data_IF_173541282097
#
_entry.id   IF_173541282097
#
_cell.length_a   1.000
_cell.length_b   1.000
_cell.length_c   1.000
_cell.angle_alpha   90.00
_cell.angle_beta   90.00
_cell.angle_gamma   90.00
#
_symmetry.space_group_name_H-M   'P 1'
#
loop_
_entity.id
_entity.type
_entity.pdbx_description
1 polymer ?
#
# COMPACT_ATOMS: atom_id res chain seq x y z
N UNK A 1 -7.46 2.99 -4.44
CA UNK A 1 -6.43 1.83 -3.48
C UNK A 1 -7.13 0.53 -3.13
N UNK A 2 -6.05 -0.55 -3.50
CA UNK A 2 -6.29 -1.44 -2.93
C UNK A 2 -5.34 -2.43 -2.21
N UNK A 3 -5.71 -3.16 -1.32
CA UNK A 3 -4.93 -3.74 -0.58
C UNK A 3 -4.80 -5.67 -1.19
N UNK A 4 -3.82 -6.38 -0.68
CA UNK A 4 -3.62 -7.38 -1.02
C UNK A 4 -2.14 -8.31 -0.61
N UNK A 5 -1.79 -9.31 -0.70
CA UNK A 5 -0.96 -10.25 -0.43
C UNK A 5 0.14 -10.09 -1.68
N UNK A 6 1.01 -10.75 -1.73
CA UNK A 6 2.35 -10.43 -2.43
C UNK A 6 1.96 -10.85 -3.60
N UNK A 7 1.20 -12.55 -3.95
CA UNK A 7 0.64 -12.56 -5.34
C UNK A 7 -0.05 -12.24 -5.74
N UNK A 8 -0.74 -11.25 -5.24
CA UNK A 8 -1.74 -9.98 -6.23
C UNK A 8 -0.96 -9.10 -7.22
N UNK A 9 0.21 -8.42 -6.37
CA UNK A 9 1.59 -7.47 -6.73
C UNK A 9 2.62 -8.35 -7.90
N UNK A 10 2.49 -9.89 -7.68
CA UNK A 10 3.12 -10.37 -9.20
C UNK A 10 2.25 -10.85 -10.32
N UNK A 11 1.04 -10.51 -10.09
CA UNK A 11 -0.42 -11.13 -11.15
C UNK A 11 -0.71 -9.52 -11.94
N UNK A 12 -0.14 -10.22 -13.29
CA UNK A 12 -0.05 -9.11 -14.47
C UNK A 12 -1.56 -8.81 -14.49
N UNK A 13 -2.61 -10.22 -14.35
CA UNK A 13 -3.83 -10.48 -15.05
C UNK A 13 -4.69 -9.33 -13.97
N UNK A 14 -4.51 -9.60 -12.51
CA UNK A 14 -4.65 -9.07 -11.04
C UNK A 14 -4.71 -7.10 -11.70
N UNK A 15 -3.72 -7.09 -11.77
CA UNK A 15 -3.24 -5.64 -11.80
C UNK A 15 -3.64 -4.95 -12.97
N UNK A 16 -4.18 -5.42 -14.25
CA UNK A 16 -4.48 -5.05 -15.36
C UNK A 16 -5.90 -4.95 -15.29
N UNK A 17 -6.42 -6.19 -14.82
CA UNK A 17 -8.45 -6.26 -14.29
C UNK A 17 -8.35 -4.84 -13.80
N UNK A 18 -8.01 -4.79 -12.64
CA UNK A 18 -8.11 -3.28 -11.58
C UNK A 18 -7.48 -1.89 -12.32
N UNK A 19 -6.91 -1.96 -13.20
CA UNK A 19 -6.63 -0.64 -13.64
C UNK A 19 -5.40 -0.25 -12.78
N UNK A 20 -4.62 -1.21 -12.18
CA UNK A 20 -3.09 -0.94 -10.89
C UNK A 20 -1.99 -0.45 -11.68
N UNK A 21 -2.54 0.85 -11.58
CA UNK A 21 -0.85 1.43 -12.30
C UNK A 21 0.54 1.76 -10.97
N UNK A 22 0.54 1.32 -9.80
CA UNK A 22 1.06 1.57 -8.75
C UNK A 22 1.30 0.35 -7.71
N UNK A 23 2.19 -0.33 -7.32
CA UNK A 23 2.53 -0.77 -6.49
C UNK A 23 3.72 -0.37 -5.27
N UNK A 24 2.67 -0.83 -4.07
CA UNK A 24 3.92 -0.05 -2.85
C UNK A 24 3.96 -1.64 -2.11
N UNK A 25 4.88 -1.70 -1.90
CA UNK A 25 5.63 -2.91 -0.82
C UNK A 25 6.04 -2.30 0.39
N UNK A 26 5.37 -2.90 1.37
CA UNK A 26 5.83 -2.46 2.87
C UNK A 26 6.37 -4.26 3.20
N UNK A 27 7.38 -4.61 2.90
CA UNK A 27 8.93 -5.46 3.10
C UNK A 27 10.01 -4.84 2.76
N UNK A 28 11.17 -6.04 3.74
CA UNK A 28 12.48 -6.24 3.01
C UNK A 28 12.49 -6.29 2.13
N UNK A 29 11.91 -7.50 1.91
CA UNK A 29 12.72 -8.49 0.55
C UNK A 29 12.12 -7.83 -0.50
N UNK A 30 13.04 -8.17 -1.88
CA UNK A 30 12.74 -8.03 -3.35
C UNK A 30 11.50 -8.86 -3.61
N UNK A 31 10.77 -8.19 -4.62
CA UNK A 31 9.66 -8.69 -5.23
C UNK A 31 10.03 -8.75 -7.16
N UNK A 32 9.06 -9.44 -7.63
CA UNK A 32 9.05 -9.58 -8.89
C UNK A 32 7.80 -8.88 -9.12
N UNK A 33 8.41 -7.29 -10.14
CA UNK A 33 8.20 -6.43 -10.94
C UNK A 33 7.22 -6.89 -12.05
N UNK A 34 5.96 -5.97 -11.95
CA UNK A 34 5.19 -6.62 -13.37
C UNK A 34 5.75 -5.66 -14.41
N UNK A 35 6.12 -5.48 -15.79
CA UNK A 35 6.44 -4.34 -16.58
C UNK A 35 5.16 -3.46 -16.51
N UNK A 36 5.26 -2.18 -17.02
CA UNK A 36 4.11 -1.24 -17.17
C UNK A 36 3.69 -0.60 -16.03
N UNK A 37 4.13 -1.41 -14.54
CA UNK A 37 3.66 -0.62 -13.40
C UNK A 37 4.55 -0.11 -12.29
N UNK A 38 4.89 0.70 -11.78
CA UNK A 38 5.18 1.79 -11.17
C UNK A 38 5.44 1.05 -9.66
N UNK A 39 6.70 0.58 -9.62
CA UNK A 39 6.78 -0.39 -8.15
C UNK A 39 7.78 0.70 -7.06
N UNK A 40 7.17 0.54 -6.37
CA UNK A 40 7.59 1.32 -5.25
C UNK A 40 7.72 0.03 -3.29
N UNK A 41 8.76 0.35 -2.53
CA UNK A 41 9.37 0.11 -1.58
C UNK A 41 9.13 0.51 -0.13
N UNK A 42 8.74 0.27 0.58
CA UNK A 42 9.23 0.73 1.94
C UNK A 42 9.17 -0.50 2.90
N UNK A 43 10.59 -0.72 3.06
CA UNK A 43 11.26 -1.64 3.54
C UNK A 43 11.17 -1.55 5.28
N UNK A 44 9.66 -1.65 5.65
CA UNK A 44 9.33 -1.84 6.81
C UNK A 44 9.37 -3.72 7.38
N UNK A 45 9.89 -3.45 8.92
CA UNK A 45 10.31 -5.12 9.74
C UNK A 45 8.65 -5.15 10.29
N UNK A 46 8.14 -5.99 10.78
CA UNK A 46 7.03 -5.81 11.19
C UNK A 46 7.25 -5.91 13.11
N UNK A 47 7.46 -4.19 13.11
CA UNK A 47 7.95 -3.75 14.44
C UNK A 47 7.51 -2.58 14.62
N UNK A 48 6.33 -2.38 15.98
CA UNK A 48 5.67 -1.29 15.89
C UNK A 48 5.77 0.18 16.06
N UNK A 49 7.15 0.31 16.84
CA UNK A 49 7.95 1.31 16.72
C UNK A 49 8.97 2.14 15.30
N UNK A 50 8.77 0.61 14.13
CA UNK A 50 9.22 1.56 12.66
C UNK A 50 7.78 1.70 11.85
N UNK A 51 6.59 0.83 12.46
CA UNK A 51 5.33 1.41 11.53
C UNK A 51 5.20 2.55 11.80
N UNK A 52 4.71 3.59 13.25
CA UNK A 52 4.52 4.17 13.23
C UNK A 52 5.53 5.69 12.51
N UNK A 53 6.75 5.75 12.66
CA UNK A 53 7.63 6.36 12.13
C UNK A 53 7.52 6.07 10.53
N UNK A 54 6.91 5.57 9.84
CA UNK A 54 6.99 5.18 8.10
C UNK A 54 5.42 5.25 7.88
N UNK A 55 4.66 5.97 8.62
CA UNK A 55 3.31 5.90 8.28
C UNK A 55 3.28 7.41 7.56
N UNK A 56 4.38 8.27 7.86
CA UNK A 56 4.60 9.68 7.43
C UNK A 56 4.81 9.40 5.89
N UNK A 57 5.73 8.42 5.52
CA UNK A 57 6.43 8.15 4.00
C UNK A 57 5.50 7.38 3.57
N UNK A 58 4.34 6.17 3.76
CA UNK A 58 3.35 5.58 3.35
C UNK A 58 2.36 6.80 3.17
N UNK A 59 2.08 7.62 3.73
CA UNK A 59 0.84 8.51 3.39
C UNK A 59 1.97 9.26 2.19
N UNK A 60 3.02 10.02 2.12
CA UNK A 60 3.28 10.83 1.20
C UNK A 60 3.38 9.85 -0.16
N UNK A 61 3.83 9.09 -0.10
CA UNK A 61 3.78 7.61 -1.65
C UNK A 61 2.41 7.48 -1.63
N UNK A 62 1.94 7.21 -0.81
CA UNK A 62 0.19 6.83 -1.46
C UNK A 62 -0.86 8.43 -1.67
N UNK A 63 -0.46 9.16 -1.41
CA UNK A 63 -1.36 10.72 -1.60
C UNK A 63 -0.46 11.17 -2.87
N UNK A 64 1.19 11.19 -2.87
CA UNK A 64 1.79 11.39 -4.17
C UNK A 64 1.32 10.76 -5.57
N UNK A 65 0.97 9.49 -5.10
CA UNK A 65 0.58 8.31 -6.53
C UNK A 65 -1.63 8.24 -6.54
N UNK A 66 -1.69 8.56 -5.71
CA UNK A 66 -3.20 8.84 -5.85
C UNK A 66 -3.69 10.02 -5.84
N UNK A 67 -3.03 11.38 -5.46
CA UNK A 67 -3.70 12.66 -5.97
C UNK A 67 -2.60 13.18 -7.02
N UNK A 68 -2.23 12.86 -7.52
CA UNK A 68 -1.90 13.50 -9.02
C UNK A 68 -2.77 12.59 -10.01
N UNK A 69 -3.92 12.88 -9.55
CA UNK A 69 -5.33 12.67 -10.50
C UNK A 69 -5.42 12.76 -11.81
N UNK A 70 -4.08 13.46 -12.14
CA UNK A 70 -4.24 13.46 -14.11
C UNK A 70 -3.92 12.22 -14.72
N UNK A 71 -3.96 11.42 -13.95
CA UNK A 71 -3.66 9.73 -14.80
C UNK A 71 -4.74 8.64 -14.06
N UNK A 72 -6.05 9.12 -13.30
CA UNK A 72 -6.60 8.16 -12.63
C UNK A 72 -5.74 6.63 -11.77
N UNK A 73 -4.65 6.84 -11.70
CA UNK A 73 -4.11 6.02 -10.94
C UNK A 73 -4.52 5.53 -9.88
N UNK A 74 -4.08 3.82 -9.70
CA UNK A 74 -4.66 2.97 -8.73
C UNK A 74 -3.40 2.67 -8.44
N UNK A 75 -3.21 2.31 -7.06
CA UNK A 75 -2.39 1.73 -5.94
C UNK A 75 -2.53 0.47 -5.38
N UNK A 76 -2.13 -0.59 -5.17
CA UNK A 76 -2.22 -1.97 -4.61
C UNK A 76 -0.92 -1.58 -3.50
N UNK A 77 -1.53 -1.63 -2.62
CA UNK A 77 -0.38 -1.93 -1.17
C UNK A 77 -0.31 -2.85 -0.84
N UNK A 78 1.03 -3.65 -0.61
CA UNK A 78 0.62 -5.43 0.05
C UNK A 78 1.99 -5.81 1.19
N UNK A 79 2.17 -6.67 1.36
CA UNK A 79 3.22 -7.00 2.41
C UNK A 79 3.31 -8.34 2.23
N UNK A 80 2.95 -9.55 3.16
CA UNK A 80 3.37 -11.22 2.51
C UNK A 80 1.76 -11.72 2.66
N UNK A 81 1.42 -11.86 3.36
CA UNK A 81 0.28 -12.37 3.39
C UNK A 81 -1.24 -11.39 4.02
N UNK A 82 -0.88 -10.07 3.90
CA UNK A 82 -1.86 -9.30 3.99
C UNK A 82 -2.46 -9.07 5.27
N UNK A 83 -1.81 -9.21 6.59
CA UNK A 83 -2.30 -9.82 7.73
C UNK A 83 -1.65 -8.94 8.68
N UNK A 84 -0.84 -7.72 8.31
CA UNK A 84 -0.29 -7.20 9.78
C UNK A 84 0.12 -5.64 9.05
N UNK A 85 1.57 -5.83 8.60
CA UNK A 85 1.80 -4.43 7.57
C UNK A 85 1.10 -3.85 7.22
N UNK A 86 0.77 -4.21 5.90
CA UNK A 86 0.24 -3.18 5.14
C UNK A 86 -1.16 -3.10 5.18
N UNK A 87 -2.18 -3.96 6.12
CA UNK A 87 -3.41 -3.29 6.62
C UNK A 87 -2.73 -2.30 7.79
N UNK A 88 -2.25 -2.44 8.73
CA UNK A 88 -2.06 -1.56 9.46
C UNK A 88 -1.39 -0.01 8.93
N UNK A 89 -0.21 -0.15 7.93
CA UNK A 89 0.29 1.37 7.26
C UNK A 89 -1.08 1.52 6.58
N UNK A 90 -2.20 0.76 5.82
CA UNK A 90 -3.41 1.72 5.57
C UNK A 90 -4.38 1.55 6.50
N UNK A 91 -4.33 1.80 7.68
CA UNK A 91 -5.33 1.82 8.44
C UNK A 91 -4.54 3.49 9.18
N UNK A 92 -3.40 3.42 9.68
CA UNK A 92 -2.96 4.68 10.14
C UNK A 92 -3.15 6.14 8.61
N UNK A 93 -2.93 5.49 7.73
CA UNK A 93 -3.07 6.55 6.52
C UNK A 93 -4.37 6.78 6.56
N UNK A 94 -5.50 5.87 6.50
CA UNK A 94 -7.29 6.58 6.43
C UNK A 94 -7.48 7.32 7.59
N UNK A 95 -6.87 6.97 8.81
CA UNK A 95 -6.98 7.66 10.04
C UNK A 95 -6.39 8.96 9.72
N UNK A 96 -5.21 9.53 9.53
CA UNK A 96 -4.20 10.81 9.26
C UNK A 96 -4.99 11.42 8.18
N UNK A 97 -5.88 10.66 6.77
CA UNK A 97 -6.86 11.45 5.85
C UNK A 97 -7.85 11.91 6.32
N UNK A 98 -8.95 10.62 6.38
CA UNK A 98 -10.56 11.31 6.75
C UNK A 98 -10.89 11.66 8.60
N UNK A 99 -9.66 11.77 9.60
CA UNK A 99 -9.45 11.27 10.79
C UNK A 99 -11.00 10.83 11.65
N UNK A 100 -10.52 9.27 10.75
CA UNK A 100 -11.04 8.95 11.54
C UNK A 100 -10.10 7.86 12.45
N UNK A 101 -11.04 6.87 13.47
CA UNK A 101 -10.35 6.25 14.87
C UNK A 101 -9.32 5.26 13.81
N UNK A 102 -8.09 4.98 14.69
CA UNK A 102 -7.57 3.66 14.10
C UNK A 102 -8.88 2.17 14.05
N UNK A 103 -9.46 1.77 14.98
CA UNK A 103 -10.40 0.97 14.90
C UNK A 103 -11.21 1.42 13.55
N UNK A 104 -12.20 2.25 13.25
CA UNK A 104 -12.99 2.47 12.00
C UNK A 104 -11.91 2.34 10.77
N UNK A 105 -10.73 3.08 11.33
CA UNK A 105 -9.91 2.47 9.77
C UNK A 105 -9.99 0.91 9.35
N UNK A 106 -9.70 0.30 10.38
CA UNK A 106 -9.06 -0.95 10.29
C UNK A 106 -10.78 -1.82 10.00
N UNK A 107 -11.44 -1.93 9.98
CA UNK A 107 -13.23 -1.93 9.80
C UNK A 107 -13.37 -1.41 8.53
N UNK A 108 -12.63 -0.44 8.10
CA UNK A 108 -12.94 0.02 7.00
C UNK A 108 -12.03 -0.66 5.43
N UNK A 109 -11.26 -1.87 6.47
CA UNK A 109 -10.28 -2.66 5.38
C UNK A 109 -10.63 -4.06 5.41
#
# INVERSE_FOLDING_TARGET
LFLGPCFAASSESFLTKNAITHVLSIDIRLFTQVDGVAHQRLPINDISSSLCKMAGTARNIIDGNVASNRDNGRILVYCVADISRSPTVVAIYLKKRKGITLEDALEHI
#
